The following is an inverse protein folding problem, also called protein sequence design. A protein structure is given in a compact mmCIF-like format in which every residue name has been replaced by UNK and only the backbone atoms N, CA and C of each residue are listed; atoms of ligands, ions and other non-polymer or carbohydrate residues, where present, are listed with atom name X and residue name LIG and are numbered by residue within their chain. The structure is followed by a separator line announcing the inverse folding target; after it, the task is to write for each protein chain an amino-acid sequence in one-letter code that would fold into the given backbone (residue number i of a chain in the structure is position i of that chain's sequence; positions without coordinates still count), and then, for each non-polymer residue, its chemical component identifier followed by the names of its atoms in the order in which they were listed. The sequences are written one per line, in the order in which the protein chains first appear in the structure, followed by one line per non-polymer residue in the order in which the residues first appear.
data_IF_320450823198
#
_entry.id   IF_320450823198
#
_cell.length_a   1.000
_cell.length_b   1.000
_cell.length_c   1.000
_cell.angle_alpha   90.00
_cell.angle_beta   90.00
_cell.angle_gamma   90.00
#
_symmetry.space_group_name_H-M   'P 1'
#
loop_
_entity.id
_entity.type
_entity.pdbx_description
1 polymer ?
#
# COMPACT_ATOMS: atom_id res chain seq x y z
N UNK A 1 -8.68 24.41 12.82
CA UNK A 1 -7.99 23.24 12.89
C UNK A 1 -8.26 22.50 12.28
N UNK A 2 -7.68 22.39 10.83
CA UNK A 2 -7.90 21.82 9.68
C UNK A 2 -7.25 20.49 9.61
N UNK A 3 -7.92 19.32 9.65
CA UNK A 3 -7.72 17.99 9.17
C UNK A 3 -6.45 17.40 9.59
N UNK A 4 -6.38 16.30 10.59
CA UNK A 4 -5.30 15.22 10.23
C UNK A 4 -5.92 14.11 9.06
N UNK A 5 -6.20 14.76 7.86
CA UNK A 5 -6.27 13.59 7.08
C UNK A 5 -4.38 13.04 6.55
N UNK A 6 -4.65 11.38 6.91
CA UNK A 6 -3.27 10.70 6.51
C UNK A 6 -2.17 11.26 5.48
N UNK A 7 -1.24 11.48 6.09
CA UNK A 7 -0.51 12.68 5.60
C UNK A 7 0.49 10.99 3.74
N UNK A 8 -0.72 10.50 3.62
CA UNK A 8 0.01 9.87 2.45
C UNK A 8 -0.87 10.27 1.51
N UNK A 9 -0.03 11.23 0.23
CA UNK A 9 -0.43 12.11 -0.40
C UNK A 9 0.71 12.12 -1.63
N UNK A 10 0.80 11.38 -2.65
CA UNK A 10 1.68 11.42 -3.73
C UNK A 10 2.90 10.59 -3.21
N UNK A 11 3.81 9.97 -4.37
CA UNK A 11 5.13 9.34 -4.12
C UNK A 11 6.07 10.03 -3.16
N UNK A 12 5.67 9.95 -1.77
CA UNK A 12 6.65 10.27 -0.86
C UNK A 12 7.72 9.44 -0.59
N UNK A 13 8.84 9.61 -0.34
CA UNK A 13 10.43 9.20 -0.21
C UNK A 13 10.57 9.77 0.97
N UNK A 14 9.93 10.74 1.69
CA UNK A 14 10.15 11.70 2.68
C UNK A 14 8.90 11.94 3.56
N UNK A 15 8.80 11.64 4.88
CA UNK A 15 7.40 12.18 5.41
C UNK A 15 7.55 12.60 6.87
N UNK A 16 6.77 13.45 7.05
CA UNK A 16 7.00 14.10 8.68
C UNK A 16 5.53 13.10 9.48
N UNK A 17 6.07 12.24 10.58
CA UNK A 17 5.24 11.70 11.71
C UNK A 17 4.94 13.02 13.05
N UNK A 18 3.49 13.55 12.90
CA UNK A 18 3.29 14.17 13.88
C UNK A 18 3.33 13.66 15.32
N UNK A 19 2.91 12.38 15.31
CA UNK A 19 3.04 11.59 16.68
C UNK A 19 4.02 11.12 16.99
N UNK A 20 4.76 10.73 15.94
CA UNK A 20 6.59 10.35 16.51
C UNK A 20 7.20 11.45 16.82
N UNK A 21 7.01 13.03 16.44
CA UNK A 21 7.73 14.05 16.23
C UNK A 21 8.57 13.82 15.27
N UNK A 22 9.34 13.02 14.18
CA UNK A 22 10.14 12.59 13.65
C UNK A 22 9.92 12.47 12.35
N UNK A 23 11.17 13.17 10.89
CA UNK A 23 11.06 12.79 9.52
C UNK A 23 11.16 11.60 9.61
N UNK A 24 10.88 10.89 8.46
CA UNK A 24 11.13 9.42 8.59
C UNK A 24 11.61 9.33 6.53
N UNK A 25 12.35 9.13 6.21
CA UNK A 25 13.05 8.67 4.72
C UNK A 25 13.24 7.42 3.75
N UNK A 26 13.00 7.05 3.23
CA UNK A 26 13.27 5.54 2.23
C UNK A 26 14.23 5.91 1.46
N UNK A 27 14.59 5.06 0.77
CA UNK A 27 15.93 5.12 -0.01
C UNK A 27 15.80 3.87 -1.15
N UNK A 28 15.83 4.11 -2.75
CA UNK A 28 15.76 2.42 -3.09
C UNK A 28 17.27 1.91 -3.46
N UNK A 29 18.38 2.64 -2.68
CA UNK A 29 19.42 2.15 -2.79
C UNK A 29 20.61 2.25 -1.57
N UNK A 30 21.72 1.33 -1.74
CA UNK A 30 22.32 1.24 -0.50
C UNK A 30 22.00 -0.21 0.79
N UNK A 31 23.11 -0.74 1.61
CA UNK A 31 23.04 -1.85 1.62
C UNK A 31 22.47 -2.11 3.70
N UNK A 32 21.56 -2.64 4.07
CA UNK A 32 21.08 -2.68 5.26
C UNK A 32 20.59 -1.25 6.13
N UNK A 33 20.75 -0.45 5.19
CA UNK A 33 20.59 1.01 5.72
C UNK A 33 19.45 2.13 4.63
N UNK A 34 18.74 1.57 4.46
CA UNK A 34 17.61 2.09 3.49
C UNK A 34 16.80 2.90 3.80
N UNK A 35 16.43 3.39 5.30
CA UNK A 35 15.34 4.35 6.12
C UNK A 35 16.77 5.15 6.78
N UNK A 36 16.44 6.29 6.93
CA UNK A 36 17.02 7.01 8.00
C UNK A 36 15.82 7.87 8.16
N UNK A 37 15.82 8.89 9.68
CA UNK A 37 15.44 9.51 10.54
C UNK A 37 15.68 11.34 11.44
N UNK A 38 15.01 11.99 11.02
CA UNK A 38 15.98 12.82 12.18
C UNK A 38 14.33 13.59 13.06
N UNK A 39 14.56 14.13 14.18
CA UNK A 39 13.93 15.05 14.92
C UNK A 39 13.43 16.24 14.18
N UNK A 40 14.27 16.69 13.34
CA UNK A 40 14.69 18.36 13.75
C UNK A 40 15.10 18.56 11.73
N UNK A 41 15.25 17.62 11.19
CA UNK A 41 15.50 17.61 9.52
C UNK A 41 16.77 18.23 9.09
N UNK A 42 17.78 18.47 9.85
CA UNK A 42 19.14 19.11 9.61
C UNK A 42 20.23 17.60 10.27
N UNK A 43 19.97 16.67 11.02
CA UNK A 43 20.82 15.77 11.81
C UNK A 43 20.11 14.46 11.29
N UNK A 44 20.41 13.38 10.56
CA UNK A 44 20.11 12.22 9.91
C UNK A 44 20.38 11.15 10.63
N UNK A 45 19.75 10.30 11.32
CA UNK A 45 20.24 8.75 11.65
C UNK A 45 19.83 7.75 11.00
N UNK A 46 20.81 7.14 9.85
CA UNK A 46 20.27 5.51 9.86
C UNK A 46 19.98 4.42 10.34
N UNK A 47 19.07 3.90 10.05
CA UNK A 47 18.13 2.66 10.69
C UNK A 47 18.65 1.28 9.75
N UNK A 48 18.48 0.54 10.29
CA UNK A 48 18.66 -1.15 9.88
C UNK A 48 17.16 -1.58 8.85
N UNK A 49 17.55 -1.62 7.82
CA UNK A 49 15.98 -2.21 7.11
C UNK A 49 16.36 -4.19 6.55
N UNK A 50 14.86 -5.00 7.19
CA UNK A 50 14.83 -5.33 7.00
C UNK A 50 15.14 -6.58 5.92
N UNK A 51 15.21 -5.65 4.31
CA UNK A 51 15.68 -6.35 3.24
C UNK A 51 16.26 -5.41 2.49
N UNK A 52 17.30 -5.71 1.25
CA UNK A 52 17.90 -4.81 0.37
C UNK A 52 16.83 -4.22 -0.57
N UNK A 53 15.44 -4.24 -0.37
CA UNK A 53 14.49 -3.85 -1.20
C UNK A 53 14.75 -2.29 -2.03
N UNK A 54 14.26 -1.94 -2.87
CA UNK A 54 15.05 -0.52 -3.36
C UNK A 54 13.54 -0.05 -2.84
N UNK A 55 12.94 0.78 -1.56
CA UNK A 55 12.01 1.30 -0.83
C UNK A 55 11.77 2.62 -1.40
N UNK A 56 10.71 2.77 -2.49
CA UNK A 56 10.58 3.73 -2.89
C UNK A 56 9.31 4.91 -2.43
N UNK A 57 8.07 4.58 -1.24
CA UNK A 57 7.51 4.99 -0.77
C UNK A 57 7.56 4.89 0.77
N UNK A 58 7.12 5.59 1.30
CA UNK A 58 6.66 5.65 3.14
C UNK A 58 5.57 6.37 3.37
N UNK A 59 4.37 6.00 4.38
CA UNK A 59 3.11 6.68 4.43
C UNK A 59 3.13 6.46 5.98
N UNK A 60 2.29 7.13 6.48
CA UNK A 60 2.03 7.26 8.11
C UNK A 60 0.44 7.19 8.47
N UNK A 61 -0.04 5.67 8.81
CA UNK A 61 -1.38 5.85 9.18
C UNK A 61 -1.56 6.10 10.86
N UNK A 62 -2.38 7.19 11.18
CA UNK A 62 -2.41 7.93 12.38
C UNK A 62 -2.95 7.10 13.35
N UNK A 63 -4.26 6.81 12.71
CA UNK A 63 -5.39 6.05 13.42
C UNK A 63 -4.90 4.56 13.93
N UNK A 64 -3.46 3.98 13.00
CA UNK A 64 -2.68 2.91 13.11
C UNK A 64 -1.52 2.63 14.38
N UNK A 65 -0.98 4.19 14.75
CA UNK A 65 0.04 4.43 14.88
C UNK A 65 1.58 3.68 14.22
N UNK A 66 0.89 3.58 12.73
CA UNK A 66 1.66 2.81 11.80
C UNK A 66 2.70 3.15 10.65
N UNK A 67 4.41 3.27 10.94
CA UNK A 67 4.62 3.64 9.60
C UNK A 67 4.45 2.38 8.30
N UNK A 68 4.11 2.48 7.39
CA UNK A 68 4.02 1.65 6.32
C UNK A 68 5.37 2.12 5.55
N UNK A 69 6.23 1.18 5.02
CA UNK A 69 6.95 1.91 3.35
C UNK A 69 6.74 0.32 2.40
N UNK A 70 7.14 0.62 0.99
CA UNK A 70 7.20 -0.01 0.30
C UNK A 70 8.16 -0.27 -0.83
N UNK A 71 8.35 -0.95 -1.30
CA UNK A 71 9.42 -1.68 -2.27
C UNK A 71 8.70 -1.78 -3.84
N UNK A 72 9.56 -1.25 -5.10
CA UNK A 72 9.55 -1.17 -6.34
C UNK A 72 10.44 -2.93 -6.45
N UNK A 73 10.87 -3.59 -5.82
CA UNK A 73 11.79 -4.57 -5.70
C UNK A 73 11.34 -5.27 -4.21
N UNK A 74 12.40 -6.72 -5.24
CA UNK A 74 12.25 -8.11 -3.52
C UNK A 74 10.89 -9.14 -4.12
N UNK A 75 10.75 -10.26 -3.55
CA UNK A 75 9.70 -10.94 -3.84
C UNK A 75 9.33 -11.65 -2.45
N UNK A 76 8.02 -11.08 -2.28
CA UNK A 76 7.11 -11.49 -0.88
C UNK A 76 7.68 -10.81 -0.31
N UNK A 77 8.60 -9.79 -0.09
CA UNK A 77 8.99 -8.85 1.35
C UNK A 77 9.04 -7.64 1.09
N UNK A 78 7.92 -6.81 0.21
CA UNK A 78 8.05 -5.90 -0.45
C UNK A 78 7.54 -4.40 0.15
N UNK A 79 7.18 -5.28 1.49
CA UNK A 79 6.17 -3.95 2.29
C UNK A 79 7.48 -4.41 4.04
N UNK A 80 7.19 -3.44 4.45
CA UNK A 80 7.69 -3.22 5.90
C UNK A 80 6.77 -2.19 6.86
N UNK A 81 6.96 -2.81 8.08
CA UNK A 81 6.18 -1.24 9.13
C UNK A 81 6.98 -1.17 10.08
N UNK A 82 6.42 0.02 10.49
CA UNK A 82 7.21 0.08 12.12
C UNK A 82 6.16 0.94 12.87
N UNK A 83 6.09 1.09 14.16
CA UNK A 83 5.59 1.57 15.27
C UNK A 83 6.24 2.62 15.55
N UNK A 84 7.55 2.79 15.37
CA UNK A 84 8.50 3.93 16.49
C UNK A 84 9.41 4.47 15.43
N UNK A 85 9.39 4.34 13.94
CA UNK A 85 10.53 4.51 12.84
C UNK A 85 12.01 3.85 13.01
N UNK A 86 12.32 3.45 14.57
CA UNK A 86 13.65 2.99 14.41
C UNK A 86 13.72 1.48 14.35
N UNK A 87 12.91 0.58 14.41
CA UNK A 87 12.92 -0.39 13.87
C UNK A 87 11.66 -1.17 13.34
N UNK A 88 12.13 -2.10 11.86
CA UNK A 88 11.16 -2.03 10.81
C UNK A 88 11.31 -3.46 10.75
N UNK A 89 9.91 -3.94 9.95
CA UNK A 89 9.77 -5.06 10.62
C UNK A 89 9.06 -5.63 8.74
N UNK A 90 10.36 -6.97 8.30
CA UNK A 90 9.45 -6.83 6.85
C UNK A 90 7.88 -7.59 6.61
N UNK A 91 6.66 -7.47 6.27
CA UNK A 91 5.85 -8.24 5.82
C UNK A 91 5.82 -8.93 4.80
N UNK A 92 5.26 -10.06 4.87
CA UNK A 92 5.44 -11.48 4.12
C UNK A 92 4.07 -11.26 2.95
N UNK A 93 3.90 -10.61 1.62
CA UNK A 93 3.30 -10.58 0.64
C UNK A 93 2.94 -11.96 0.17
N UNK A 94 2.06 -12.54 0.53
CA UNK A 94 1.67 -13.99 0.14
C UNK A 94 1.38 -14.72 -1.71
N UNK A 95 1.36 -13.34 -2.00
CA UNK A 95 1.84 -13.27 -3.69
C UNK A 95 2.31 -12.38 -3.96
N UNK A 96 3.54 -11.90 -5.06
CA UNK A 96 3.87 -11.11 -5.90
C UNK A 96 2.89 -10.65 -7.59
N UNK A 97 1.30 -11.02 -6.57
CA UNK A 97 0.58 -10.49 -7.56
C UNK A 97 0.47 -8.72 -8.41
N UNK A 98 1.16 -8.84 -9.26
CA UNK A 98 0.75 -7.46 -10.66
C UNK A 98 -0.50 -7.38 -9.99
N UNK A 99 -0.27 -5.80 -10.27
CA UNK A 99 -2.23 -5.46 -9.95
C UNK A 99 -2.68 -5.91 -11.44
N UNK A 100 -3.10 -6.80 -11.90
CA UNK A 100 -3.87 -6.77 -12.35
C UNK A 100 -5.20 -6.63 -12.40
N UNK A 101 -5.79 -6.41 -12.86
CA UNK A 101 -8.12 -6.86 -12.77
C UNK A 101 -7.64 -8.27 -12.89
N UNK A 102 -7.94 -9.37 -11.58
CA UNK A 102 -8.16 -10.69 -12.32
C UNK A 102 -9.45 -10.22 -13.33
N UNK A 103 -9.31 -11.97 -14.05
CA UNK A 103 -10.67 -12.10 -13.99
C UNK A 103 -11.34 -12.52 -13.26
N UNK A 104 -12.40 -11.85 -13.14
CA UNK A 104 -13.51 -12.58 -11.63
C UNK A 104 -13.77 -13.90 -11.60
N UNK A 105 -13.25 -14.79 -10.85
CA UNK A 105 -13.31 -16.02 -10.50
C UNK A 105 -15.22 -16.12 -10.64
N UNK A 106 -15.38 -17.08 -11.67
CA UNK A 106 -17.14 -17.16 -12.28
C UNK A 106 -17.82 -17.82 -10.96
N UNK A 107 -17.18 -18.93 -10.25
CA UNK A 107 -17.96 -19.47 -9.24
C UNK A 107 -18.61 -18.70 -8.24
N UNK A 108 -18.83 -17.36 -8.41
CA UNK A 108 -18.69 -16.45 -7.52
C UNK A 108 -19.67 -15.12 -8.05
N UNK A 109 -20.27 -15.69 -9.35
CA UNK A 109 -21.32 -14.69 -9.93
C UNK A 109 -22.92 -15.28 -9.16
N UNK A 110 -23.47 -14.71 -8.72
CA UNK A 110 -24.97 -14.98 -8.59
C UNK A 110 -25.79 -15.23 -10.24
N UNK A 111 -26.57 -16.40 -10.46
CA UNK A 111 -26.74 -16.55 -11.50
C UNK A 111 -27.73 -15.48 -12.48
N UNK A 112 -27.57 -15.02 -13.31
CA UNK A 112 -28.71 -13.83 -13.77
C UNK A 112 -30.13 -14.06 -14.32
N UNK A 113 -30.85 -13.38 -13.87
CA UNK A 113 -32.42 -13.66 -13.62
C UNK A 113 -32.75 -14.15 -15.22
N UNK A 114 -33.21 -15.52 -15.02
CA UNK A 114 -34.10 -15.93 -16.59
C UNK A 114 -34.73 -14.89 -16.90
N UNK A 115 -35.13 -14.86 -18.81
CA UNK A 115 -35.62 -13.92 -19.35
C UNK A 115 -36.96 -14.79 -19.58
N UNK A 116 -37.99 -13.63 -18.89
CA UNK A 116 -39.06 -13.39 -19.33
C UNK A 116 -40.17 -14.05 -20.10
N UNK A 117 -40.85 -15.22 -20.70
CA UNK A 117 -40.75 -15.88 -21.99
C UNK A 117 -42.16 -14.51 -22.40
N UNK A 118 -41.83 -14.12 -23.67
CA UNK A 118 -42.65 -13.49 -24.85
C UNK A 118 -43.97 -14.32 -25.24
N UNK A 119 -44.56 -14.91 -24.76
CA UNK A 119 -45.96 -15.38 -25.83
C UNK A 119 -46.39 -13.94 -26.76
N UNK A 120 -45.60 -14.42 -28.11
CA UNK A 120 -46.14 -13.59 -28.80
C UNK A 120 -47.19 -14.46 -29.81
N UNK A 121 -48.73 -13.57 -29.45
CA UNK A 121 -50.03 -13.98 -30.39
C UNK A 121 -49.50 -13.44 -31.59
N UNK A 122 -49.50 -14.10 -32.49
CA UNK A 122 -49.60 -13.31 -34.23
C UNK A 122 -51.02 -13.99 -34.72
N UNK A 123 -52.11 -12.94 -34.70
CA UNK A 123 -53.22 -12.65 -36.04
C UNK A 123 -53.27 -11.65 -36.97
N UNK A 124 -52.09 -12.10 -37.90
CA UNK A 124 -52.80 -10.89 -39.27
C UNK A 124 -53.32 -11.86 -39.94
N UNK A 125 -54.82 -11.10 -40.16
CA UNK A 125 -55.74 -11.51 -41.62
C UNK A 125 -54.91 -11.06 -42.93
N UNK A 126 -55.48 -12.30 -44.07
CA UNK A 126 -55.34 -12.03 -45.18
C UNK A 126 -56.58 -12.98 -45.61
#
# INVERSE_FOLDING_TARGET
MHSVGGLCAGYDVILWSPELGLFVAVSDSGIGNRVMTSADGRSWSLRQTPANNNWTWVCWAPELGLLVAVASSGTGNRVMTSSDALTWTARQADADQEWRPSPQDPSRMPAPPLPATATSSSSCRG
#
